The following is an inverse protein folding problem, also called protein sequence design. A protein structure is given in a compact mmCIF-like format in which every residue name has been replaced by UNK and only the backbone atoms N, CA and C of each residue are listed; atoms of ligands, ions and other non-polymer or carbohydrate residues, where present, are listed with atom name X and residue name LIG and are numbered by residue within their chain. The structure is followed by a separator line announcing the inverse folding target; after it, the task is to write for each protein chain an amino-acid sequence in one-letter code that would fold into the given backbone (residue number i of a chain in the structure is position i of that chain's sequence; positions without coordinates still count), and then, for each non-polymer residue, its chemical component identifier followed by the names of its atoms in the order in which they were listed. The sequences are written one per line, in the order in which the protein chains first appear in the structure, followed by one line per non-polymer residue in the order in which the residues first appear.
data_IF_225674429866
#
_entry.id   IF_225674429866
#
_cell.length_a   1.000
_cell.length_b   1.000
_cell.length_c   1.000
_cell.angle_alpha   90.00
_cell.angle_beta   90.00
_cell.angle_gamma   90.00
#
_symmetry.space_group_name_H-M   'P 1'
#
loop_
_entity.id
_entity.type
_entity.pdbx_description
1 polymer ?
#
# COMPACT_ATOMS: atom_id res chain seq x y z
N UNK A 1 -5.88 -18.58 6.70
CA UNK A 1 -7.35 -18.35 7.66
C UNK A 1 -6.95 -16.96 6.85
N UNK A 2 -8.20 -16.15 7.06
CA UNK A 2 -8.64 -14.54 6.58
C UNK A 2 -7.66 -13.88 7.64
N UNK A 3 -6.80 -12.99 7.89
CA UNK A 3 -6.80 -12.17 9.06
C UNK A 3 -7.72 -11.01 8.89
N UNK A 4 -7.99 -10.52 9.97
CA UNK A 4 -9.06 -9.47 10.06
C UNK A 4 -7.92 -7.93 9.71
N UNK A 5 -9.05 -7.33 9.13
CA UNK A 5 -8.80 -5.72 9.10
C UNK A 5 -8.00 -4.79 10.20
N UNK A 6 -8.81 -5.33 11.45
CA UNK A 6 -7.97 -4.63 12.45
C UNK A 6 -6.23 -5.50 12.54
N UNK A 7 -6.33 -7.07 12.58
CA UNK A 7 -5.08 -7.40 13.12
C UNK A 7 -4.18 -6.87 11.33
N UNK A 8 -4.35 -6.51 10.51
CA UNK A 8 -3.37 -6.46 9.25
C UNK A 8 -2.82 -4.84 9.58
N UNK A 9 -3.72 -3.81 10.00
CA UNK A 9 -3.58 -2.65 10.81
C UNK A 9 -2.20 -2.52 11.54
N UNK A 10 -2.67 -3.47 12.78
CA UNK A 10 -1.60 -3.88 13.57
C UNK A 10 -0.61 -4.13 13.25
N UNK A 11 -0.36 -5.44 12.20
CA UNK A 11 0.76 -5.72 11.66
C UNK A 11 1.67 -4.78 10.72
N UNK A 12 1.10 -3.20 10.43
CA UNK A 12 1.31 -2.52 9.36
C UNK A 12 1.69 -1.43 10.27
N UNK A 13 1.32 -1.55 11.09
CA UNK A 13 1.79 0.13 12.07
C UNK A 13 3.06 0.70 12.59
N UNK A 14 3.90 -0.69 13.25
CA UNK A 14 5.30 0.35 13.20
C UNK A 14 6.13 0.48 12.06
N UNK A 15 5.70 -0.47 10.95
CA UNK A 15 6.63 0.14 9.42
C UNK A 15 5.80 2.02 9.61
N UNK A 16 4.52 2.08 9.59
CA UNK A 16 4.11 2.80 9.48
C UNK A 16 4.14 4.15 10.64
N UNK A 17 4.25 3.88 11.60
CA UNK A 17 5.27 5.02 12.53
C UNK A 17 6.55 5.13 12.15
N UNK A 18 7.13 4.33 11.72
CA UNK A 18 8.69 4.10 11.20
C UNK A 18 9.11 5.21 9.94
N UNK A 19 8.14 4.89 8.59
CA UNK A 19 7.87 5.71 7.77
C UNK A 19 7.43 7.18 7.75
N UNK A 20 6.35 7.24 7.93
CA UNK A 20 5.29 8.14 8.25
C UNK A 20 5.26 9.23 9.52
N UNK A 21 5.76 8.47 10.26
CA UNK A 21 5.61 9.25 11.55
C UNK A 21 4.19 9.74 12.03
N UNK A 22 3.84 11.09 12.45
CA UNK A 22 2.73 11.97 12.79
C UNK A 22 1.39 11.14 11.87
N UNK A 23 2.08 11.49 10.26
CA UNK A 23 1.18 10.77 8.97
C UNK A 23 0.68 9.30 9.44
N UNK A 24 1.52 8.33 9.91
CA UNK A 24 1.34 7.16 9.67
C UNK A 24 -0.35 6.60 10.27
N UNK A 25 -0.99 7.24 11.29
CA UNK A 25 -2.53 6.54 10.87
C UNK A 25 -3.07 6.66 9.98
N UNK A 26 -2.97 8.02 8.64
CA UNK A 26 -3.79 8.43 7.21
C UNK A 26 -2.82 7.22 6.41
N UNK A 27 -1.95 7.13 6.71
CA UNK A 27 -1.35 5.86 5.74
C UNK A 27 -1.95 4.49 5.96
N UNK A 28 -2.29 3.97 6.93
CA UNK A 28 -3.06 2.52 7.95
C UNK A 28 -4.15 3.31 7.23
N UNK A 29 -5.08 4.41 7.39
CA UNK A 29 -6.40 4.34 6.20
C UNK A 29 -6.08 4.34 4.88
N UNK A 30 -4.95 4.90 4.36
CA UNK A 30 -5.14 4.42 2.99
C UNK A 30 -4.71 2.67 3.03
N UNK A 31 -4.38 2.28 3.23
CA UNK A 31 -3.96 0.47 3.36
C UNK A 31 -5.34 0.02 3.14
N UNK A 32 -6.05 0.17 4.11
CA UNK A 32 -7.37 -0.09 4.83
C UNK A 32 -9.00 -0.09 3.31
N UNK A 33 -8.37 1.12 2.63
CA UNK A 33 -9.22 1.91 1.56
C UNK A 33 -8.70 0.71 0.65
N UNK A 34 -7.23 0.95 0.22
CA UNK A 34 -6.82 -0.06 -0.85
C UNK A 34 -7.48 -1.58 -0.53
N UNK A 35 -7.08 -2.26 0.47
CA UNK A 35 -7.82 -3.80 0.55
C UNK A 35 -9.44 -3.88 0.50
N UNK A 36 -10.14 -2.64 0.91
CA UNK A 36 -11.90 -2.71 0.45
C UNK A 36 -11.94 -2.02 -1.42
N UNK A 37 -10.76 -1.39 -1.85
CA UNK A 37 -11.21 -1.49 -3.20
C UNK A 37 -10.40 -2.69 -4.43
N UNK A 38 -9.77 -2.91 -3.64
CA UNK A 38 -9.00 -4.13 -4.29
C UNK A 38 -10.20 -6.04 -3.90
N UNK A 39 -10.79 -5.48 -2.90
CA UNK A 39 -12.03 -6.75 -3.31
C UNK A 39 -13.19 -6.29 -3.83
N UNK A 40 -13.58 -4.99 -4.15
CA UNK A 40 -14.74 -4.53 -5.12
C UNK A 40 -14.15 -4.79 -6.18
N UNK A 41 -12.83 -4.59 -6.80
CA UNK A 41 -12.38 -4.30 -7.86
C UNK A 41 -11.95 -6.33 -8.39
N UNK A 42 -11.78 -6.69 -7.47
CA UNK A 42 -10.53 -8.24 -8.46
C UNK A 42 -11.35 -9.25 -7.17
N UNK A 43 -12.19 -9.26 -6.42
CA UNK A 43 -13.07 -9.89 -5.34
C UNK A 43 -11.66 -10.78 -4.67
N UNK A 44 -11.21 -10.38 -4.04
CA UNK A 44 -9.85 -10.74 -3.38
C UNK A 44 -9.46 -9.99 -1.81
N UNK A 45 -9.72 -10.38 -0.88
CA UNK A 45 -9.95 -9.50 0.55
C UNK A 45 -8.91 -9.05 0.58
N UNK A 46 -7.29 -9.03 0.25
CA UNK A 46 -6.35 -7.73 0.22
C UNK A 46 -5.88 -8.04 -1.29
N UNK A 47 -5.10 -6.74 -1.63
CA UNK A 47 -3.91 -7.23 -2.54
C UNK A 47 -2.77 -8.03 -2.63
N UNK A 48 -2.15 -8.89 -3.40
CA UNK A 48 -0.91 -9.62 -3.12
C UNK A 48 -0.33 -8.78 -2.42
N UNK A 49 0.56 -9.64 -1.76
CA UNK A 49 1.82 -8.86 -0.85
C UNK A 49 2.51 -7.66 -1.59
N UNK A 50 2.95 -8.71 -2.94
CA UNK A 50 4.17 -8.09 -4.04
C UNK A 50 3.26 -5.98 -4.54
N UNK A 51 1.88 -6.23 -4.47
CA UNK A 51 1.34 -4.95 -5.02
C UNK A 51 1.73 -4.03 -3.98
N UNK A 52 1.87 -4.40 -2.49
CA UNK A 52 1.48 -3.59 -1.20
C UNK A 52 3.19 -2.92 -1.14
N UNK A 53 3.90 -3.78 -1.20
CA UNK A 53 5.06 -3.85 -1.25
C UNK A 53 5.86 -2.46 -2.43
N UNK A 54 5.17 -2.88 -3.33
CA UNK A 54 5.05 -1.49 -4.40
C UNK A 54 4.81 -0.10 -4.46
N UNK A 55 3.71 -0.48 -3.70
CA UNK A 55 2.81 0.74 -2.62
C UNK A 55 4.09 1.41 -1.86
N UNK A 56 4.09 0.76 -1.01
CA UNK A 56 5.53 1.44 -0.06
C UNK A 56 6.45 2.14 -1.07
N UNK A 57 7.21 1.78 -1.67
CA UNK A 57 8.75 1.84 -2.51
C UNK A 57 8.43 3.02 -3.12
N UNK A 58 6.95 3.22 -4.00
CA UNK A 58 6.64 3.92 -5.23
C UNK A 58 5.80 5.25 -3.92
N UNK A 59 5.55 5.33 -2.76
CA UNK A 59 5.67 6.22 -2.04
C UNK A 59 6.75 7.02 -1.37
N UNK A 60 7.65 6.63 -1.30
CA UNK A 60 8.96 7.09 -1.01
C UNK A 60 9.09 8.05 0.61
N UNK A 61 8.56 7.51 1.80
CA UNK A 61 7.94 7.96 3.06
C UNK A 61 6.88 9.25 2.90
N UNK A 62 6.75 9.21 1.60
CA UNK A 62 5.74 10.49 1.31
C UNK A 62 3.93 10.26 1.24
N UNK A 63 3.44 10.56 2.05
CA UNK A 63 1.73 10.36 2.15
C UNK A 63 0.89 10.19 1.01
N UNK A 64 1.02 11.80 0.28
CA UNK A 64 0.73 12.20 -1.01
C UNK A 64 0.77 11.01 -2.25
N UNK A 65 2.44 10.64 -2.25
CA UNK A 65 2.62 9.65 -3.17
C UNK A 65 2.08 7.91 -2.80
N UNK A 66 2.27 7.75 -1.29
CA UNK A 66 0.86 6.86 -1.15
C UNK A 66 -0.20 6.35 -1.06
N UNK A 67 -0.75 7.65 -1.20
CA UNK A 67 -2.13 7.82 -1.75
C UNK A 67 -2.40 7.20 -2.53
N UNK A 68 -1.51 8.17 -4.21
CA UNK A 68 -1.37 8.00 -5.64
C UNK A 68 -1.20 6.89 -5.97
N UNK A 69 -0.13 6.06 -5.48
CA UNK A 69 0.67 4.80 -5.01
C UNK A 69 -0.73 3.95 -4.78
N UNK A 70 -1.38 3.86 -3.73
CA UNK A 70 -2.77 2.87 -3.68
C UNK A 70 -3.86 2.90 -4.81
N UNK A 71 -4.13 4.60 -5.08
CA UNK A 71 -5.25 4.65 -6.29
C UNK A 71 -4.34 4.01 -7.47
N UNK A 72 -3.49 4.02 -7.93
CA UNK A 72 -2.45 3.38 -8.85
C UNK A 72 -2.31 1.60 -9.05
N UNK A 73 -2.19 1.13 -7.67
CA UNK A 73 -2.52 -0.25 -7.45
C UNK A 73 -3.37 -0.65 -7.73
N UNK A 74 -4.72 -0.31 -7.54
CA UNK A 74 -6.45 -0.31 -8.39
C UNK A 74 -6.87 -0.45 -9.66
N UNK A 75 -5.91 1.00 -9.97
CA UNK A 75 -6.89 1.06 -11.18
C UNK A 75 -5.35 0.38 -12.48
N UNK A 76 -4.24 0.21 -12.33
CA UNK A 76 -3.40 -0.34 -12.99
C UNK A 76 -1.95 -1.07 -12.41
N UNK A 77 -1.95 -2.06 -11.60
CA UNK A 77 -0.75 -2.29 -10.56
C UNK A 77 0.33 -2.74 -11.26
N UNK A 78 -0.17 -2.69 -12.86
CA UNK A 78 1.52 -3.10 -13.78
C UNK A 78 2.00 -1.71 -14.01
N UNK A 79 1.50 -0.62 -13.81
CA UNK A 79 2.39 0.66 -14.30
C UNK A 79 2.90 0.89 -12.88
N UNK A 80 2.34 0.95 -11.65
CA UNK A 80 2.88 0.56 -9.85
C UNK A 80 4.03 -0.32 -10.20
N UNK A 81 4.24 -1.81 -10.77
CA UNK A 81 5.02 -2.37 -10.69
C UNK A 81 6.18 -1.55 -11.48
N UNK A 82 6.49 -1.51 -12.78
CA UNK A 82 7.12 -0.60 -13.07
C UNK A 82 7.68 0.38 -12.66
N UNK A 83 7.18 1.53 -12.39
CA UNK A 83 7.44 2.22 -11.65
C UNK A 83 8.35 1.92 -10.24
N UNK A 84 7.83 0.96 -9.31
CA UNK A 84 8.65 0.65 -8.03
C UNK A 84 9.87 -0.35 -8.78
N UNK A 85 9.94 -1.10 -9.82
CA UNK A 85 10.83 -1.21 -10.42
C UNK A 85 12.09 -0.43 -10.50
N UNK A 86 11.94 0.31 -11.62
CA UNK A 86 12.50 1.61 -11.55
C UNK A 86 13.34 2.43 -10.54
N UNK A 87 12.86 2.23 -9.41
CA UNK A 87 12.87 3.40 -8.10
C UNK A 87 14.05 2.12 -7.92
N UNK A 88 13.85 0.78 -7.55
CA UNK A 88 14.84 -0.45 -6.89
C UNK A 88 16.37 -0.32 -7.66
N UNK A 89 16.09 -0.20 -9.16
CA UNK A 89 17.04 -0.08 -10.20
C UNK A 89 17.94 1.02 -9.99
N UNK A 90 17.63 1.57 -9.43
CA UNK A 90 17.86 3.44 -9.40
C UNK A 90 18.52 4.15 -7.75
N UNK A 91 18.58 2.94 -7.14
CA UNK A 91 18.81 2.73 -5.56
C UNK A 91 20.32 1.95 -5.73
#
# INVERSE_FOLDING_TARGET
MVSSAASRRNERAEQAAQVFGEEADAALDALELLDLAWHDCYGESTPPQQVVEDVWVVADANLARFVSAARLAVTDFRDLRLSADALRQGS
#
